data_IF_327151293697
#
_entry.id   IF_327151293697
#
_cell.length_a   1.000
_cell.length_b   1.000
_cell.length_c   1.000
_cell.angle_alpha   90.00
_cell.angle_beta   90.00
_cell.angle_gamma   90.00
#
_symmetry.space_group_name_H-M   'P 1'
#
loop_
_entity.id
_entity.type
_entity.pdbx_description
1 polymer ?
#
# COMPACT_ATOMS: atom_id res chain seq x y z
N UNK A 1 -8.57 -16.17 6.44
CA UNK A 1 -7.87 -15.75 5.39
C UNK A 1 -8.91 -14.47 4.98
N UNK A 2 -8.69 -13.29 5.42
CA UNK A 2 -9.59 -11.79 5.15
C UNK A 2 -9.20 -11.35 3.60
N UNK A 3 -9.43 -11.79 2.94
CA UNK A 3 -9.67 -10.83 1.37
C UNK A 3 -10.97 -10.04 1.41
N UNK A 4 -10.33 -8.80 1.17
CA UNK A 4 -11.34 -7.35 0.15
C UNK A 4 -11.46 -6.77 -0.75
N UNK A 5 -12.65 -7.02 -0.89
CA UNK A 5 -12.89 -7.24 -2.18
C UNK A 5 -14.17 -5.89 -2.19
N UNK A 6 -13.12 -4.92 -2.51
CA UNK A 6 -13.98 -3.68 -3.25
C UNK A 6 -15.34 -3.59 -4.10
N UNK A 7 -15.10 -4.41 -5.62
CA UNK A 7 -16.07 -4.35 -6.18
C UNK A 7 -16.75 -5.44 -6.75
N UNK A 8 -17.89 -5.58 -7.31
CA UNK A 8 -17.92 -6.83 -7.66
C UNK A 8 -18.00 -6.76 -8.95
N UNK A 9 -17.33 -7.84 -10.26
CA UNK A 9 -17.49 -7.51 -11.50
C UNK A 9 -18.01 -9.77 -11.89
N UNK A 10 -18.16 -9.60 -13.43
CA UNK A 10 -18.89 -10.78 -14.00
C UNK A 10 -17.80 -11.33 -13.30
N UNK A 11 -16.61 -11.63 -13.17
CA UNK A 11 -15.42 -12.53 -13.14
C UNK A 11 -15.06 -12.78 -11.77
N UNK A 12 -15.70 -11.88 -10.95
CA UNK A 12 -15.01 -11.93 -9.28
C UNK A 12 -15.32 -13.31 -8.53
N UNK A 13 -16.35 -14.28 -8.94
CA UNK A 13 -16.24 -15.48 -8.51
C UNK A 13 -14.78 -16.27 -8.80
N UNK A 14 -14.68 -16.48 -10.01
CA UNK A 14 -13.45 -16.84 -10.79
C UNK A 14 -12.29 -16.32 -10.19
N UNK A 15 -12.20 -14.99 -10.31
CA UNK A 15 -11.00 -14.37 -9.26
C UNK A 15 -10.82 -14.98 -8.18
N UNK A 16 -11.54 -14.86 -7.18
CA UNK A 16 -11.71 -15.12 -5.86
C UNK A 16 -11.09 -16.73 -5.64
N UNK A 17 -11.96 -17.72 -6.67
CA UNK A 17 -11.50 -18.63 -6.65
C UNK A 17 -10.02 -19.43 -6.68
N UNK A 18 -9.65 -18.37 -7.80
CA UNK A 18 -7.97 -18.83 -8.49
C UNK A 18 -6.96 -18.58 -7.48
N UNK A 19 -7.25 -16.85 -6.62
CA UNK A 19 -6.30 -16.77 -5.41
C UNK A 19 -6.80 -17.97 -4.39
N UNK A 20 -8.15 -18.63 -3.88
CA UNK A 20 -7.82 -19.34 -2.97
C UNK A 20 -7.13 -20.92 -2.42
N UNK A 21 -7.65 -21.16 -4.50
CA UNK A 21 -6.79 -22.45 -4.82
C UNK A 21 -5.61 -22.48 -4.78
N UNK A 22 -5.29 -20.99 -4.95
CA UNK A 22 -3.16 -20.42 -5.39
C UNK A 22 -3.02 -20.58 -6.82
N UNK A 23 -4.07 -20.60 -7.69
CA UNK A 23 -3.54 -20.51 -9.24
C UNK A 23 -2.91 -19.20 -9.10
N UNK A 24 -3.18 -18.28 -8.64
CA UNK A 24 -3.07 -17.24 -8.66
C UNK A 24 -2.81 -16.42 -7.61
N UNK A 25 -1.22 -15.65 -7.22
CA UNK A 25 -1.06 -14.77 -6.18
C UNK A 25 -1.75 -13.41 -6.07
N UNK A 26 -2.01 -13.16 -4.66
CA UNK A 26 -2.42 -11.85 -4.73
C UNK A 26 -1.64 -11.06 -4.47
N UNK A 27 -1.43 -9.54 -5.00
CA UNK A 27 -0.99 -8.14 -5.31
C UNK A 27 -1.44 -7.45 -5.09
N UNK A 28 -3.16 -7.24 -4.90
CA UNK A 28 -3.80 -6.17 -4.62
C UNK A 28 -3.08 -5.32 -2.62
N UNK A 29 -3.46 -4.44 -3.02
CA UNK A 29 -2.58 -3.16 -1.77
C UNK A 29 -4.13 -2.41 -1.70
N UNK A 30 -4.51 -2.26 0.09
CA UNK A 30 -5.34 -1.83 0.67
C UNK A 30 -4.89 -0.14 0.03
N UNK A 31 -6.11 0.77 -0.61
CA UNK A 31 -5.83 2.28 -0.82
C UNK A 31 -6.64 2.85 0.36
N UNK A 32 -6.66 2.39 1.23
CA UNK A 32 -6.75 3.46 2.66
C UNK A 32 -6.69 2.61 3.80
N UNK A 33 -6.10 3.68 4.97
CA UNK A 33 -5.98 3.25 6.22
C UNK A 33 -7.10 2.86 6.95
N UNK A 34 -7.36 1.42 7.29
CA UNK A 34 -8.01 0.79 8.35
C UNK A 34 -8.17 0.95 9.98
N UNK A 35 -8.80 1.71 10.15
CA UNK A 35 -8.72 1.80 11.81
C UNK A 35 -8.87 0.89 12.56
N UNK A 36 -8.54 0.40 13.52
CA UNK A 36 -8.89 -1.07 15.09
C UNK A 36 -9.99 -0.41 15.50
N UNK A 37 -10.45 1.02 15.72
CA UNK A 37 -11.59 0.71 16.50
C UNK A 37 -12.22 1.87 15.88
N UNK A 38 -14.06 2.31 15.90
CA UNK A 38 -14.66 2.99 15.53
C UNK A 38 -14.45 4.32 16.14
N UNK A 39 -13.76 4.06 17.85
CA UNK A 39 -14.05 5.32 18.51
C UNK A 39 -12.75 6.22 18.14
N UNK A 40 -11.72 5.65 17.45
CA UNK A 40 -10.72 6.44 16.51
C UNK A 40 -11.13 7.33 15.30
N UNK A 41 -12.28 7.20 15.05
CA UNK A 41 -12.33 7.42 13.29
C UNK A 41 -13.55 9.45 14.11
N UNK A 42 -13.07 10.00 13.50
CA UNK A 42 -13.06 11.40 13.45
C UNK A 42 -14.98 11.53 12.59
N UNK A 43 -15.43 12.77 13.25
CA UNK A 43 -16.98 12.79 12.88
C UNK A 43 -16.91 12.76 11.52
N UNK A 44 -17.83 12.10 11.11
CA UNK A 44 -18.09 11.67 9.16
C UNK A 44 -18.21 12.65 8.71
N UNK A 45 -18.66 13.93 9.32
CA UNK A 45 -19.11 15.51 8.30
C UNK A 45 -17.52 16.25 8.84
N UNK A 46 -16.21 16.03 9.19
CA UNK A 46 -15.38 16.17 9.33
C UNK A 46 -14.39 15.54 7.89
N UNK A 47 -14.26 16.80 7.08
CA UNK A 47 -14.06 16.23 5.74
C UNK A 47 -12.56 16.74 5.74
N UNK A 48 -11.76 17.53 7.29
CA UNK A 48 -10.34 18.25 6.87
C UNK A 48 -9.66 16.71 7.52
N UNK A 49 -8.73 16.54 6.52
CA UNK A 49 -7.85 15.35 6.17
C UNK A 49 -6.66 15.64 7.62
N UNK A 50 -6.33 16.90 8.07
CA UNK A 50 -5.42 17.51 8.89
C UNK A 50 -5.39 16.78 10.36
N UNK A 51 -6.91 17.26 10.22
CA UNK A 51 -7.80 16.57 11.80
C UNK A 51 -7.33 15.08 11.93
N UNK A 52 -6.51 14.19 11.29
CA UNK A 52 -6.39 13.27 11.77
C UNK A 52 -6.98 11.51 10.82
N UNK A 53 -6.63 11.96 9.88
CA UNK A 53 -7.32 11.45 8.84
C UNK A 53 -6.45 10.90 7.68
N UNK A 54 -6.32 9.94 7.15
CA UNK A 54 -5.27 9.06 6.34
C UNK A 54 -4.49 8.92 6.90
N UNK A 55 -3.54 7.77 5.97
CA UNK A 55 -2.20 7.43 6.41
C UNK A 55 -1.17 8.63 6.60
N UNK A 56 -1.38 9.85 6.28
CA UNK A 56 -0.84 11.00 6.19
C UNK A 56 -0.54 11.45 7.76
N UNK A 57 -2.40 11.68 8.59
CA UNK A 57 -2.34 12.71 9.59
C UNK A 57 -3.24 12.08 10.56
N UNK A 58 -3.15 10.93 10.55
CA UNK A 58 -3.67 9.60 11.54
C UNK A 58 -2.59 9.36 12.56
N UNK A 59 -2.69 9.58 13.61
CA UNK A 59 -1.79 9.27 14.53
C UNK A 59 -2.18 7.59 15.66
N UNK A 60 -3.01 7.19 14.80
CA UNK A 60 -3.61 5.72 15.84
C UNK A 60 -2.89 4.76 14.72
N UNK A 61 -2.57 4.13 15.42
CA UNK A 61 -1.86 2.28 15.23
C UNK A 61 -3.26 1.50 14.13
N UNK A 62 -2.93 1.47 13.38
CA UNK A 62 -4.21 1.09 12.34
C UNK A 62 -4.25 0.22 11.84
N UNK A 63 -5.11 -1.07 12.00
CA UNK A 63 -5.80 -2.23 11.84
C UNK A 63 -4.79 -2.97 10.95
N UNK A 64 -5.12 -2.21 9.29
CA UNK A 64 -4.15 -2.10 8.24
C UNK A 64 -3.89 -0.76 7.78
N UNK A 65 -3.05 -0.96 7.64
CA UNK A 65 -2.25 0.92 6.65
C UNK A 65 -2.50 0.69 5.56
N UNK A 66 -2.65 1.78 4.98
CA UNK A 66 -2.56 2.36 3.38
C UNK A 66 -1.15 1.30 2.90
N UNK A 67 -1.80 0.79 1.72
CA UNK A 67 -0.57 -0.29 0.58
C UNK A 67 -0.45 -1.20 1.64
N UNK A 68 -1.16 -1.95 2.87
CA UNK A 68 -1.01 -3.22 3.08
C UNK A 68 -1.81 -3.98 2.37
N UNK A 69 -1.06 -5.25 2.04
CA UNK A 69 -1.27 -6.34 1.54
C UNK A 69 -0.43 -7.67 1.46
N UNK A 70 -1.04 -8.72 1.58
CA UNK A 70 -0.31 -9.84 1.48
C UNK A 70 -0.24 -10.86 0.04
N UNK A 71 1.08 -11.72 -0.23
CA UNK A 71 0.78 -12.37 -0.94
C UNK A 71 1.44 -13.83 -1.08
N UNK A 72 1.40 -14.80 -2.23
CA UNK A 72 2.24 -16.12 -2.06
C UNK A 72 3.85 -16.00 -2.02
N UNK A 73 3.84 -14.96 -2.44
CA UNK A 73 5.87 -14.51 -2.29
C UNK A 73 6.19 -13.66 -1.58
N UNK A 74 7.63 -13.61 -1.59
CA UNK A 74 8.22 -12.46 -0.80
C UNK A 74 8.65 -11.62 -2.15
N UNK A 75 9.46 -10.01 -1.79
CA UNK A 75 9.73 -9.19 -2.37
C UNK A 75 11.21 -8.29 -1.63
N UNK A 76 12.30 -8.79 -1.85
CA UNK A 76 13.20 -7.73 -1.86
C UNK A 76 13.71 -6.77 -2.63
N UNK A 77 13.71 -5.59 -2.16
CA UNK A 77 14.26 -4.45 -2.29
C UNK A 77 15.90 -4.10 -2.29
N UNK A 78 16.56 -4.19 -3.33
CA UNK A 78 17.59 -3.87 -3.36
C UNK A 78 18.40 -2.75 -4.55
N UNK A 79 19.49 -2.65 -3.91
CA UNK A 79 20.29 -1.44 -4.89
C UNK A 79 19.71 0.06 -4.61
N UNK A 80 19.09 0.58 -3.48
CA UNK A 80 18.19 1.68 -3.75
C UNK A 80 19.20 2.76 -3.27
N UNK A 81 19.23 3.37 -5.10
CA UNK A 81 20.07 4.39 -5.41
C UNK A 81 19.29 6.15 -5.16
N UNK A 82 19.66 7.12 -5.35
CA UNK A 82 19.52 7.80 -6.05
C UNK A 82 20.21 8.57 -6.75
N UNK A 83 20.13 9.51 -7.45
CA UNK A 83 21.31 10.03 -8.39
C UNK A 83 21.71 11.46 -8.08
N UNK A 84 20.87 12.11 -7.19
CA UNK A 84 21.31 13.15 -6.08
C UNK A 84 21.26 13.31 -4.90
N UNK A 85 21.33 13.87 -3.79
CA UNK A 85 21.30 13.64 -2.08
C UNK A 85 20.78 14.93 -1.81
N UNK A 86 20.97 16.28 -2.39
CA UNK A 86 19.92 17.40 -1.94
C UNK A 86 19.57 17.71 -3.53
N UNK A 87 18.14 18.08 -3.39
CA UNK A 87 17.12 18.79 -4.02
C UNK A 87 16.72 19.57 -4.24
N UNK A 88 17.06 21.29 -5.39
CA UNK A 88 16.51 22.54 -5.30
C UNK A 88 15.40 22.53 -5.68
N UNK A 89 14.67 23.42 -5.60
CA UNK A 89 13.67 24.05 -6.02
C UNK A 89 13.49 23.86 -7.85
N UNK A 90 12.43 22.96 -8.29
CA UNK A 90 12.44 22.89 -9.80
C UNK A 90 13.06 22.00 -10.31
N UNK A 91 13.97 21.21 -9.46
CA UNK A 91 14.81 19.97 -10.09
C UNK A 91 14.00 18.73 -9.95
N UNK A 92 14.38 17.81 -10.60
CA UNK A 92 14.10 16.32 -10.41
C UNK A 92 15.01 15.32 -9.78
N UNK A 93 14.92 14.53 -9.18
CA UNK A 93 15.33 13.37 -8.40
C UNK A 93 15.38 12.33 -9.25
N UNK A 94 16.23 11.20 -9.89
CA UNK A 94 16.00 9.64 -10.00
C UNK A 94 15.95 9.23 -8.56
N UNK A 95 15.36 8.04 -9.02
CA UNK A 95 15.37 6.89 -7.68
C UNK A 95 15.59 5.56 -8.36
N UNK A 96 16.52 4.87 -8.61
CA UNK A 96 16.43 3.52 -8.66
C UNK A 96 16.92 2.43 -8.19
N UNK A 97 16.61 1.25 -8.35
CA UNK A 97 16.19 0.13 -7.00
C UNK A 97 16.09 -1.32 -7.90
N UNK A 98 16.18 -1.96 -7.53
CA UNK A 98 16.16 -3.84 -8.36
C UNK A 98 15.01 -4.39 -7.00
N UNK A 99 13.87 -5.12 -7.88
CA UNK A 99 13.18 -5.88 -7.67
C UNK A 99 13.71 -7.10 -7.51
N UNK A 100 13.51 -8.05 -6.61
CA UNK A 100 13.69 -9.85 -6.79
C UNK A 100 12.30 -10.36 -6.04
N UNK A 101 11.55 -10.56 -7.07
CA UNK A 101 10.96 -11.86 -6.39
C UNK A 101 11.53 -13.01 -6.09
N UNK A 102 11.76 -13.49 -4.59
CA UNK A 102 12.24 -14.43 -3.42
C UNK A 102 11.82 -14.93 -3.18
N UNK A 103 9.98 -15.72 -3.38
CA UNK A 103 9.60 -17.33 -3.38
C UNK A 103 9.24 -17.86 -4.81
N UNK A 104 8.81 -18.73 -4.49
CA UNK A 104 8.50 -19.66 -5.50
C UNK A 104 7.25 -19.09 -6.19
N UNK A 105 6.02 -18.62 -6.17
CA UNK A 105 4.67 -18.26 -6.98
C UNK A 105 5.15 -16.54 -7.82
N UNK A 106 4.68 -16.59 -8.65
CA UNK A 106 5.04 -15.38 -9.69
C UNK A 106 3.64 -14.53 -9.56
N UNK A 107 3.77 -13.27 -9.22
CA UNK A 107 3.09 -12.28 -8.74
C UNK A 107 3.80 -11.02 -8.72
N UNK A 108 2.24 -9.66 -8.78
CA UNK A 108 2.98 -8.74 -8.84
C UNK A 108 3.41 -7.94 -7.40
N UNK A 109 4.08 -6.46 -7.57
CA UNK A 109 4.50 -5.79 -6.27
C UNK A 109 4.01 -4.40 -6.45
N UNK A 110 3.43 -4.02 -5.92
CA UNK A 110 2.71 -2.55 -6.05
C UNK A 110 3.81 -1.97 -4.87
N UNK A 111 4.48 -1.24 -5.47
CA UNK A 111 6.09 -0.18 -5.31
C UNK A 111 5.08 0.97 -4.92
N UNK A 112 5.52 1.36 -3.69
CA UNK A 112 4.96 2.74 -3.12
C UNK A 112 6.14 3.10 -2.54
N UNK A 113 6.62 4.81 -3.74
CA UNK A 113 7.37 5.69 -2.86
C UNK A 113 6.56 6.94 -1.92
N UNK A 114 7.32 7.14 -0.83
CA UNK A 114 6.62 8.23 0.15
C UNK A 114 7.40 9.19 -0.12
N UNK A 115 7.47 10.46 0.07
CA UNK A 115 7.82 11.86 0.50
C UNK A 115 7.07 12.37 1.67
N UNK A 116 8.48 12.98 2.47
CA UNK A 116 7.60 13.60 3.44
C UNK A 116 8.84 15.60 3.39
N UNK A 117 7.88 16.14 4.00
CA UNK A 117 8.53 17.20 4.34
C UNK A 117 8.37 18.18 5.14
N UNK A 118 9.64 18.27 5.87
CA UNK A 118 10.13 18.79 7.15
C UNK A 118 8.92 19.63 7.72
N UNK A 119 8.52 19.50 8.86
CA UNK A 119 6.93 20.37 9.43
C UNK A 119 5.90 20.12 8.52
N UNK A 120 5.46 19.27 7.90
CA UNK A 120 4.56 19.37 6.58
C UNK A 120 3.32 17.84 7.67
#
# INVERSE_FOLDING_TARGET
>A
VNQHITQSSQELGNGLADVIFGKTSPAGRLTQTWSASIDELLPILDYNIRHGRTYMYDKHTPLFPFGFGLSYTTFDYLDIKTDKKVLKDGESINLSFKLQNTGDFNSDEVVQLYVSYPNS
#
